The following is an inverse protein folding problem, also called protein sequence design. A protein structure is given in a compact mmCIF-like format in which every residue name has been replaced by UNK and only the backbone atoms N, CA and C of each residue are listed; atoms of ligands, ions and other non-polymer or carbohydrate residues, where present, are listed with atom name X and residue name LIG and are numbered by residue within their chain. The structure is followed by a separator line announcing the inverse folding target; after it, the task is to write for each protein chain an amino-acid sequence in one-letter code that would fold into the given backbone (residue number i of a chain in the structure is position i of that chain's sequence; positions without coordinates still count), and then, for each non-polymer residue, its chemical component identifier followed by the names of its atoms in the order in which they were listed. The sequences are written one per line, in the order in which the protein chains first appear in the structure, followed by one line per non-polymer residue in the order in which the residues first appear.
data_IF_948523296418
#
_entry.id   IF_948523296418
#
_cell.length_a   1.000
_cell.length_b   1.000
_cell.length_c   1.000
_cell.angle_alpha   90.00
_cell.angle_beta   90.00
_cell.angle_gamma   90.00
#
_symmetry.space_group_name_H-M   'P 1'
#
loop_
_entity.id
_entity.type
_entity.pdbx_description
1 polymer ?
#
# COMPACT_ATOMS: atom_id res chain seq x y z
N UNK A 1 21.29 11.94 -22.20
CA UNK A 1 22.22 12.19 -21.33
C UNK A 1 21.53 12.45 -19.64
N UNK A 2 21.31 11.28 -19.18
CA UNK A 2 20.29 10.78 -17.97
C UNK A 2 21.48 11.88 -16.44
N UNK A 3 21.17 12.68 -15.95
CA UNK A 3 21.79 13.51 -14.80
C UNK A 3 21.36 12.42 -13.24
N UNK A 4 22.59 11.60 -13.73
CA UNK A 4 22.77 10.54 -11.96
C UNK A 4 22.69 11.41 -10.85
N UNK A 5 21.18 11.40 -10.22
CA UNK A 5 21.31 12.65 -9.22
C UNK A 5 20.29 11.63 -7.80
N UNK A 6 22.18 11.40 -7.02
CA UNK A 6 22.27 10.75 -5.43
C UNK A 6 21.38 11.96 -5.05
N UNK A 7 20.05 11.06 -4.39
CA UNK A 7 19.41 11.62 -3.59
C UNK A 7 19.35 11.18 -2.04
N UNK A 8 19.53 11.51 -1.49
CA UNK A 8 19.93 11.41 0.23
C UNK A 8 18.19 12.80 0.93
N UNK A 9 16.86 12.15 1.32
CA UNK A 9 16.45 13.05 1.57
C UNK A 9 15.57 12.19 3.39
N UNK A 10 15.33 13.21 3.93
CA UNK A 10 14.80 12.44 5.51
C UNK A 10 13.74 13.32 5.24
N UNK A 11 12.68 12.34 5.35
CA UNK A 11 11.44 13.02 5.65
C UNK A 11 10.85 12.11 6.76
N UNK A 12 9.70 12.93 7.59
CA UNK A 12 9.08 13.30 8.93
C UNK A 12 7.96 12.22 8.74
N UNK A 13 7.13 11.20 8.73
CA UNK A 13 5.83 10.86 8.61
C UNK A 13 5.38 10.58 10.00
N UNK A 14 4.49 11.36 10.58
CA UNK A 14 3.74 11.29 12.17
C UNK A 14 2.62 10.24 11.69
N UNK A 15 2.34 9.04 12.50
CA UNK A 15 1.26 8.19 13.04
C UNK A 15 1.39 7.95 14.20
N UNK A 16 -0.10 8.11 14.75
CA UNK A 16 0.03 8.03 16.42
C UNK A 16 0.92 8.84 17.42
N UNK A 17 0.99 10.21 17.10
CA UNK A 17 1.82 10.78 18.15
C UNK A 17 3.73 10.66 18.05
N UNK A 18 3.99 9.47 17.20
CA UNK A 18 5.57 9.60 17.34
C UNK A 18 6.04 9.75 15.76
N UNK A 19 6.87 10.55 15.89
CA UNK A 19 7.63 10.79 14.89
C UNK A 19 8.50 9.78 14.66
N UNK A 20 8.41 9.25 13.04
CA UNK A 20 9.17 8.52 12.49
C UNK A 20 9.91 9.15 11.08
N UNK A 21 11.63 9.20 11.50
CA UNK A 21 12.29 9.47 10.41
C UNK A 21 12.56 8.25 9.45
N UNK A 22 11.38 8.80 8.32
CA UNK A 22 11.99 8.20 7.33
C UNK A 22 13.01 8.78 6.54
N UNK A 23 13.88 8.17 6.27
CA UNK A 23 15.30 8.05 5.23
C UNK A 23 15.30 7.56 4.53
N UNK A 24 15.35 8.13 3.22
CA UNK A 24 15.40 7.46 1.55
C UNK A 24 16.68 7.92 1.40
N UNK A 25 17.52 6.83 1.78
CA UNK A 25 18.86 6.61 1.06
C UNK A 25 19.34 5.70 -0.19
N UNK A 26 19.54 6.15 -1.36
CA UNK A 26 19.37 5.64 -2.85
C UNK A 26 20.66 5.01 -3.35
N UNK A 27 21.47 5.47 -2.19
CA UNK A 27 23.20 4.87 -2.16
C UNK A 27 23.55 3.35 -2.02
N UNK A 28 23.88 2.89 -3.55
CA UNK A 28 24.05 1.39 -2.83
C UNK A 28 25.72 1.62 -2.22
N UNK A 29 25.83 0.69 -0.88
CA UNK A 29 27.19 0.61 -0.53
C UNK A 29 28.01 0.25 -1.22
N UNK A 30 29.29 -0.06 -1.36
CA UNK A 30 30.50 -0.40 -2.16
C UNK A 30 30.19 -1.47 -1.72
N UNK A 31 30.48 -2.42 -2.60
CA UNK A 31 30.35 -3.79 -2.72
C UNK A 31 29.08 -4.50 -2.61
N UNK A 32 27.62 -3.96 -2.64
CA UNK A 32 27.22 -4.44 -2.74
C UNK A 32 26.21 -4.42 -4.49
N UNK A 33 25.61 -5.21 -5.06
CA UNK A 33 24.76 -5.11 -6.13
C UNK A 33 23.62 -3.71 -5.70
N UNK A 34 23.88 -2.85 -6.88
CA UNK A 34 22.63 -1.55 -6.90
C UNK A 34 21.14 -2.85 -6.28
N UNK A 35 20.16 -2.30 -5.44
CA UNK A 35 19.32 -2.95 -4.95
C UNK A 35 18.39 -3.29 -6.02
N UNK A 36 18.07 -3.82 -6.79
CA UNK A 36 16.92 -4.28 -7.57
C UNK A 36 15.63 -3.69 -7.31
N UNK A 37 15.85 -2.16 -6.91
CA UNK A 37 14.42 -1.44 -6.92
C UNK A 37 13.36 -1.73 -8.15
N UNK A 38 12.40 -2.34 -7.72
CA UNK A 38 11.07 -2.14 -8.78
C UNK A 38 11.28 -0.92 -9.13
N UNK A 39 10.99 -1.35 -10.72
CA UNK A 39 10.89 -0.51 -11.91
C UNK A 39 9.48 0.78 -11.24
N UNK A 40 9.82 2.01 -11.64
CA UNK A 40 8.42 2.75 -11.28
C UNK A 40 6.63 2.27 -11.24
N UNK A 41 7.11 1.98 -12.99
CA UNK A 41 6.00 1.13 -13.45
C UNK A 41 5.51 -0.31 -12.86
N UNK A 42 6.25 -0.71 -12.05
CA UNK A 42 5.79 -2.06 -11.33
C UNK A 42 4.70 -1.58 -10.31
N UNK A 43 5.06 -0.74 -9.59
CA UNK A 43 3.91 -0.31 -8.18
C UNK A 43 3.02 0.16 -8.92
N UNK A 44 3.15 0.88 -9.91
CA UNK A 44 1.65 2.03 -10.40
C UNK A 44 0.95 0.27 -11.11
N UNK A 45 1.61 -0.45 -11.79
CA UNK A 45 0.52 -1.64 -11.88
C UNK A 45 0.07 -2.40 -11.31
N UNK A 46 0.79 -2.62 -10.03
CA UNK A 46 0.17 -2.94 -8.81
C UNK A 46 -1.09 -2.32 -8.27
N UNK A 47 -0.75 -1.01 -8.09
CA UNK A 47 -1.68 0.14 -7.90
C UNK A 47 -2.79 0.23 -8.52
N UNK A 48 -2.86 -0.06 -10.05
CA UNK A 48 -4.15 -0.28 -11.20
C UNK A 48 -4.56 -1.42 -10.98
N UNK A 49 -3.96 -2.16 -10.68
CA UNK A 49 -4.59 -3.37 -10.91
C UNK A 49 -5.62 -3.75 -9.36
N UNK A 50 -4.73 -3.34 -7.98
CA UNK A 50 -6.00 -3.01 -6.92
C UNK A 50 -7.33 -2.05 -6.61
N UNK A 51 -6.47 -1.01 -7.81
CA UNK A 51 -7.43 -0.33 -7.67
C UNK A 51 -8.79 -0.76 -9.07
N UNK A 52 -8.04 -1.46 -9.68
CA UNK A 52 -9.14 -2.01 -10.92
C UNK A 52 -10.80 -3.01 -10.01
N UNK A 53 -10.45 -3.16 -8.49
CA UNK A 53 -11.03 -4.22 -7.64
C UNK A 53 -11.93 -3.74 -7.11
N UNK A 54 -12.82 -2.76 -6.98
CA UNK A 54 -13.83 -2.58 -6.17
C UNK A 54 -14.84 -3.47 -5.86
N UNK A 55 -15.43 -4.64 -6.27
CA UNK A 55 -16.30 -5.53 -6.00
C UNK A 55 -15.75 -6.40 -4.80
N UNK A 56 -14.12 -6.31 -4.58
CA UNK A 56 -13.75 -7.32 -4.09
C UNK A 56 -13.79 -6.58 -2.87
N UNK A 57 -13.48 -4.74 -2.66
CA UNK A 57 -13.92 -4.27 -1.64
C UNK A 57 -15.23 -4.34 -0.97
N UNK A 58 -16.30 -4.06 -1.59
CA UNK A 58 -17.69 -4.38 -1.33
C UNK A 58 -17.71 -5.56 -0.96
N UNK A 59 -17.15 -6.56 -1.28
CA UNK A 59 -17.26 -8.25 -0.65
C UNK A 59 -17.07 -7.90 0.61
N UNK A 60 -15.48 -7.93 0.80
CA UNK A 60 -14.96 -7.73 1.91
C UNK A 60 -15.77 -6.87 3.37
N UNK A 61 -16.17 -5.47 2.63
CA UNK A 61 -17.11 -4.86 3.96
C UNK A 61 -18.15 -5.54 3.77
N UNK A 62 -19.05 -5.98 3.17
CA UNK A 62 -19.77 -7.01 3.44
C UNK A 62 -19.18 -7.89 4.03
N UNK A 63 -18.58 -9.36 4.19
CA UNK A 63 -18.42 -9.82 5.45
C UNK A 63 -17.72 -8.95 7.01
N UNK A 64 -16.69 -7.86 6.66
CA UNK A 64 -16.43 -7.50 7.94
C UNK A 64 -17.82 -6.57 8.86
N UNK A 65 -19.15 -6.31 7.38
CA UNK A 65 -19.80 -5.80 8.54
C UNK A 65 -20.69 -7.41 9.73
N UNK A 66 -21.00 -8.26 8.60
CA UNK A 66 -21.41 -9.31 9.37
C UNK A 66 -20.67 -10.24 10.40
N UNK A 67 -19.32 -10.07 10.69
CA UNK A 67 -18.41 -9.98 12.08
C UNK A 67 -18.61 -9.05 12.87
N UNK A 68 -18.15 -7.90 12.45
CA UNK A 68 -18.11 -6.50 12.80
C UNK A 68 -19.06 -5.53 12.54
N UNK A 69 -20.24 -5.85 13.27
CA UNK A 69 -21.17 -4.51 12.68
C UNK A 69 -20.87 -2.47 13.21
N UNK A 70 -20.00 -2.63 14.08
CA UNK A 70 -19.15 -1.49 14.58
C UNK A 70 -18.23 -1.41 13.69
N UNK A 71 -17.40 -1.78 12.96
CA UNK A 71 -16.86 -1.82 11.88
C UNK A 71 -16.84 -0.53 10.89
N UNK A 72 -15.77 0.53 11.16
CA UNK A 72 -15.43 1.77 10.55
C UNK A 72 -14.81 2.14 9.58
N UNK A 73 -14.17 1.15 8.93
CA UNK A 73 -13.36 1.08 7.60
C UNK A 73 -14.12 1.49 6.39
N UNK A 74 -15.86 1.52 5.94
CA UNK A 74 -16.40 2.04 5.49
C UNK A 74 -16.88 3.31 5.41
N UNK A 75 -16.50 4.09 6.60
CA UNK A 75 -16.40 5.48 6.64
C UNK A 75 -15.53 5.96 6.85
N UNK A 76 -14.39 5.51 6.05
CA UNK A 76 -12.92 6.09 6.97
C UNK A 76 -12.54 6.95 5.80
N UNK A 77 -12.45 8.08 6.02
CA UNK A 77 -11.80 8.87 4.46
C UNK A 77 -10.60 8.74 4.11
N UNK A 78 -10.40 8.38 2.90
CA UNK A 78 -9.56 7.54 2.07
C UNK A 78 -9.00 8.80 1.40
N UNK A 79 -8.10 9.72 2.10
CA UNK A 79 -7.28 10.57 1.34
C UNK A 79 -5.91 10.79 0.43
N UNK A 80 -5.87 10.41 -0.57
CA UNK A 80 -4.83 10.47 -1.44
C UNK A 80 -3.95 12.17 -1.50
N UNK A 81 -2.53 12.09 -0.79
CA UNK A 81 -2.25 13.43 -1.23
C UNK A 81 -2.33 14.02 -2.70
N UNK A 82 -2.61 15.69 -2.90
CA UNK A 82 -2.32 15.90 -3.84
C UNK A 82 -1.33 15.73 -4.50
N UNK A 83 -0.15 15.66 -4.26
CA UNK A 83 1.28 15.44 -4.77
C UNK A 83 1.48 13.94 -5.22
N UNK A 84 0.80 13.27 -4.94
CA UNK A 84 0.77 12.22 -5.72
C UNK A 84 0.32 11.41 -6.46
N UNK A 85 -0.87 12.35 -7.19
CA UNK A 85 -1.78 12.19 -8.07
C UNK A 85 -1.66 13.57 -8.92
N UNK A 86 -1.69 13.04 -10.57
CA UNK A 86 -1.52 14.11 -11.39
C UNK A 86 -2.70 14.35 -12.27
N UNK A 87 -3.69 13.59 -11.75
CA UNK A 87 -5.10 13.54 -12.66
C UNK A 87 -6.09 12.83 -11.48
N UNK A 88 -7.52 13.09 -12.00
CA UNK A 88 -8.32 12.65 -10.90
C UNK A 88 -8.69 11.29 -10.97
N UNK A 89 -8.90 10.94 -12.24
CA UNK A 89 -8.51 9.04 -12.52
C UNK A 89 -7.62 8.39 -11.77
N UNK A 90 -6.53 8.93 -11.65
CA UNK A 90 -5.54 8.68 -10.73
C UNK A 90 -5.52 8.44 -9.62
N UNK A 91 -6.24 9.50 -8.58
CA UNK A 91 -6.38 9.66 -7.62
C UNK A 91 -7.29 8.97 -7.05
N UNK A 92 -8.44 8.42 -7.96
CA UNK A 92 -9.39 7.54 -7.56
C UNK A 92 -8.83 5.87 -7.81
N UNK A 93 -8.14 5.98 -8.82
CA UNK A 93 -7.56 4.26 -8.60
C UNK A 93 -6.72 4.11 -7.20
N UNK A 94 -5.66 5.14 -6.78
CA UNK A 94 -5.34 5.37 -5.51
C UNK A 94 -6.36 5.10 -4.05
N UNK A 95 -6.87 5.56 -4.38
CA UNK A 95 -8.03 5.40 -3.12
C UNK A 95 -8.69 4.01 -3.19
N UNK A 96 -8.96 3.62 -4.49
CA UNK A 96 -9.54 2.05 -4.28
C UNK A 96 -8.50 1.29 -3.81
N UNK A 97 -6.83 1.26 -4.19
CA UNK A 97 -6.03 0.60 -3.73
C UNK A 97 -5.81 0.64 -2.42
N UNK A 98 -6.06 1.28 -2.17
CA UNK A 98 -5.64 1.99 -0.41
C UNK A 98 -6.73 0.96 0.13
N UNK A 99 -7.92 1.35 -0.35
CA UNK A 99 -9.54 1.06 0.66
C UNK A 99 -9.44 -0.83 0.41
N UNK A 100 -8.67 -1.64 -0.84
CA UNK A 100 -8.61 -3.09 -0.71
C UNK A 100 -7.53 -3.57 -0.09
N UNK A 101 -6.34 -3.08 0.14
CA UNK A 101 -5.27 -2.79 1.23
C UNK A 101 -5.78 -2.99 2.40
N UNK A 102 -6.41 -1.58 3.14
CA UNK A 102 -7.17 -1.78 4.19
C UNK A 102 -7.86 -2.95 4.77
N UNK A 103 -8.97 -2.93 3.79
CA UNK A 103 -9.83 -4.54 3.96
C UNK A 103 -9.22 -5.65 3.60
N UNK A 104 -8.40 -6.15 3.56
CA UNK A 104 -7.16 -7.36 3.77
C UNK A 104 -6.66 -7.27 4.81
N UNK A 105 -6.17 -6.39 5.36
CA UNK A 105 -5.37 -6.47 6.27
C UNK A 105 -6.64 -6.18 8.06
N UNK A 106 -8.04 -6.05 7.51
CA UNK A 106 -8.97 -5.66 8.54
C UNK A 106 -9.54 -7.43 8.33
N UNK A 107 -9.80 -8.04 7.56
CA UNK A 107 -10.02 -9.46 7.38
C UNK A 107 -8.68 -10.59 7.87
N UNK A 108 -7.41 -10.20 7.65
CA UNK A 108 -6.47 -10.66 8.10
C UNK A 108 -6.68 -11.18 9.97
N UNK A 109 -7.19 -9.47 10.32
CA UNK A 109 -7.21 -9.47 12.12
C UNK A 109 -8.60 -10.44 12.51
N UNK A 110 -9.93 -10.25 11.58
CA UNK A 110 -11.16 -10.84 11.89
C UNK A 110 -11.33 -12.76 11.56
N UNK A 111 -10.51 -12.78 10.66
CA UNK A 111 -10.87 -13.72 10.06
C UNK A 111 -9.62 -14.80 10.42
N UNK A 112 -8.10 -14.30 10.64
CA UNK A 112 -7.02 -14.98 10.52
C UNK A 112 -6.35 -15.12 9.48
N UNK A 113 -6.84 -14.68 8.37
CA UNK A 113 -6.70 -14.81 7.01
C UNK A 113 -6.45 -13.72 5.81
N UNK A 114 -6.01 -13.04 5.26
CA UNK A 114 -6.34 -11.75 4.27
C UNK A 114 -7.00 -12.14 2.97
N UNK A 115 -7.89 -11.25 2.66
CA UNK A 115 -8.40 -11.38 0.84
C UNK A 115 -7.46 -11.89 0.08
N UNK A 116 -6.31 -11.42 -0.23
CA UNK A 116 -5.27 -12.14 -0.57
C UNK A 116 -4.16 -13.46 -0.68
N UNK A 117 -4.00 -13.92 -0.44
CA UNK A 117 -2.52 -15.58 -0.53
C UNK A 117 -1.65 -14.55 -0.18
N UNK A 118 -1.64 -15.19 0.98
CA UNK A 118 0.04 -15.25 0.79
C UNK A 118 1.19 -15.16 -0.19
N UNK A 119 1.38 -14.34 -1.06
CA UNK A 119 1.83 -14.47 -2.60
C UNK A 119 3.61 -14.28 -1.65
N UNK A 120 4.05 -15.36 -2.05
CA UNK A 120 5.72 -15.80 -1.67
C UNK A 120 5.97 -15.67 -0.26
N UNK A 121 5.18 -15.04 0.84
CA UNK A 121 5.47 -15.54 2.11
C UNK A 121 5.57 -16.67 3.08
N UNK A 122 4.82 -18.19 2.41
CA UNK A 122 4.98 -19.24 2.44
C UNK A 122 5.95 -19.73 3.06
N UNK A 123 6.59 -19.32 4.28
CA UNK A 123 7.05 -20.38 5.28
C UNK A 123 6.23 -21.65 4.97
N UNK A 124 6.93 -22.67 4.57
CA UNK A 124 5.86 -23.86 3.88
C UNK A 124 5.80 -24.47 5.67
N UNK A 125 4.93 -25.30 5.79
CA UNK A 125 4.85 -26.39 7.74
C UNK A 125 5.92 -26.76 8.08
N UNK A 126 6.14 -26.56 9.11
CA UNK A 126 7.07 -27.00 9.68
C UNK A 126 7.78 -28.46 9.30
#
# INVERSE_FOLDING_TARGET
MGTDHIYRRTAEHEEGGCRMPILYDDRTPEGLERASGLAPSTVWRWLSWLGGMPDVFQAACGLIRQKDSNSTLHRQPWVVSPRKHRSEQRRKTLEQAMQVLAADRVCERLFGTGLFPRYATGRGPP
#
